data_IF_102093276196
#
_entry.id   IF_102093276196
#
_cell.length_a   1.000
_cell.length_b   1.000
_cell.length_c   1.000
_cell.angle_alpha   90.00
_cell.angle_beta   90.00
_cell.angle_gamma   90.00
#
_symmetry.space_group_name_H-M   'P 1'
#
loop_
_entity.id
_entity.type
_entity.pdbx_description
1 polymer ?
#
# COMPACT_ATOMS: atom_id res chain seq x y z
N UNK A 1 -9.41 10.15 -21.59
CA UNK A 1 -10.11 9.69 -20.41
C UNK A 1 -9.57 9.26 -18.90
N UNK A 2 -8.27 8.77 -19.08
CA UNK A 2 -7.58 8.22 -18.03
C UNK A 2 -7.02 10.05 -17.05
N UNK A 3 -6.42 10.50 -17.86
CA UNK A 3 -5.91 11.73 -16.97
C UNK A 3 -6.64 12.20 -16.02
N UNK A 4 -8.02 12.34 -16.31
CA UNK A 4 -9.04 13.41 -15.42
C UNK A 4 -9.31 12.60 -14.38
N UNK A 5 -9.43 10.59 -14.31
CA UNK A 5 -8.79 10.10 -12.93
C UNK A 5 -8.04 10.08 -12.02
N UNK A 6 -6.74 10.66 -12.97
CA UNK A 6 -5.63 10.54 -12.36
C UNK A 6 -5.47 11.95 -11.49
N UNK A 7 -6.00 13.31 -11.94
CA UNK A 7 -6.28 14.50 -11.34
C UNK A 7 -7.18 15.01 -10.53
N UNK A 8 -8.36 13.99 -10.43
CA UNK A 8 -9.36 13.60 -9.41
C UNK A 8 -9.20 12.87 -8.44
N UNK A 9 -7.97 12.26 -8.63
CA UNK A 9 -7.30 11.67 -6.87
C UNK A 9 -6.45 12.31 -6.65
N UNK A 10 -5.56 13.43 -7.28
CA UNK A 10 -4.97 13.96 -6.86
C UNK A 10 -5.92 15.27 -6.62
N UNK A 11 -6.83 15.43 -6.17
CA UNK A 11 -7.92 17.02 -5.95
C UNK A 11 -8.19 15.52 -4.71
N UNK A 12 -8.95 14.64 -4.82
CA UNK A 12 -9.19 14.03 -3.02
C UNK A 12 -8.02 13.84 -2.33
N UNK A 13 -6.61 13.33 -2.01
CA UNK A 13 -5.19 13.58 -1.73
C UNK A 13 -5.56 14.66 -0.94
N UNK A 14 -5.56 15.88 -2.02
CA UNK A 14 -5.24 17.13 -1.54
C UNK A 14 -6.32 17.56 -0.44
N UNK A 15 -7.86 17.19 -0.96
CA UNK A 15 -8.34 17.38 0.23
C UNK A 15 -8.22 17.00 1.50
N UNK A 16 -7.84 15.59 1.34
CA UNK A 16 -7.69 14.65 2.62
C UNK A 16 -6.18 15.37 3.32
N UNK A 17 -4.91 15.78 2.71
CA UNK A 17 -3.87 16.43 3.06
C UNK A 17 -4.20 17.42 4.05
N UNK A 18 -5.71 18.01 3.29
CA UNK A 18 -5.76 19.97 3.77
C UNK A 18 -6.87 19.15 5.55
N UNK A 19 -7.97 18.69 5.37
CA UNK A 19 -8.23 18.16 6.29
C UNK A 19 -7.45 17.61 7.40
N UNK A 20 -6.64 16.86 7.02
CA UNK A 20 -5.35 16.31 8.80
C UNK A 20 -4.76 17.15 9.17
N UNK A 21 -4.45 18.27 7.97
CA UNK A 21 -3.72 19.47 8.34
C UNK A 21 -4.14 20.46 9.38
N UNK A 22 -5.87 20.27 8.92
CA UNK A 22 -6.89 20.81 10.28
C UNK A 22 -7.58 20.43 11.40
N UNK A 23 -7.51 18.99 11.18
CA UNK A 23 -7.22 18.05 12.12
C UNK A 23 -6.69 17.97 13.33
N UNK A 24 -4.84 18.07 12.81
CA UNK A 24 -4.02 17.99 13.76
C UNK A 24 -3.78 19.32 14.25
N UNK A 25 -4.21 20.57 13.65
CA UNK A 25 -4.51 22.06 14.58
C UNK A 25 -5.47 22.02 15.48
N UNK A 26 -6.47 21.40 15.37
CA UNK A 26 -7.48 21.34 16.31
C UNK A 26 -6.71 20.57 17.55
N UNK A 27 -7.44 22.03 18.89
CA UNK A 27 -6.83 21.05 20.21
C UNK A 27 -8.57 21.22 20.85
N UNK A 28 -8.55 20.10 21.78
CA UNK A 28 -10.11 20.33 23.01
C UNK A 28 -9.14 20.40 23.97
N UNK A 29 -10.43 20.71 24.97
CA UNK A 29 -9.68 20.82 25.74
C UNK A 29 -10.12 19.18 26.67
N UNK A 30 -8.78 18.70 27.68
CA UNK A 30 -9.02 17.26 28.00
C UNK A 30 -9.66 16.54 27.23
N UNK A 31 -10.09 15.10 27.37
CA UNK A 31 -9.88 14.20 26.42
C UNK A 31 -11.30 13.88 25.64
N UNK A 32 -11.52 15.03 24.45
CA UNK A 32 -12.76 15.66 24.10
C UNK A 32 -13.25 14.69 22.72
N UNK A 33 -11.68 14.55 22.14
CA UNK A 33 -11.52 14.09 21.02
C UNK A 33 -11.42 12.38 20.66
N UNK A 34 -12.29 12.44 19.99
CA UNK A 34 -12.74 10.57 19.57
C UNK A 34 -12.37 10.33 18.16
N UNK A 35 -11.12 9.71 17.73
CA UNK A 35 -10.28 9.35 16.66
C UNK A 35 -10.97 7.91 16.46
N UNK A 36 -11.78 7.19 15.35
CA UNK A 36 -12.25 5.95 15.47
C UNK A 36 -12.02 5.75 14.20
N UNK A 37 -11.17 4.74 13.66
CA UNK A 37 -10.56 4.22 12.39
C UNK A 37 -11.32 2.56 12.28
N UNK A 38 -12.13 2.45 11.57
CA UNK A 38 -12.69 1.01 11.12
C UNK A 38 -12.38 0.16 9.37
N UNK A 39 -10.89 -0.86 9.83
CA UNK A 39 -11.01 -1.14 8.89
C UNK A 39 -11.85 -1.83 7.76
N UNK A 40 -11.78 -2.53 6.12
CA UNK A 40 -12.47 -2.74 5.70
C UNK A 40 -12.64 -4.21 5.86
N UNK A 41 -14.00 -5.03 6.21
CA UNK A 41 -14.34 -5.81 6.60
C UNK A 41 -14.97 -5.88 7.66
N UNK A 42 -14.86 -4.82 8.61
CA UNK A 42 -15.22 -5.10 9.79
C UNK A 42 -16.73 -4.76 10.10
N UNK A 43 -17.57 -4.97 11.37
CA UNK A 43 -19.13 -5.09 11.32
C UNK A 43 -19.31 -3.56 12.19
N UNK A 44 -20.28 -3.06 11.41
CA UNK A 44 -20.90 -1.41 12.42
C UNK A 44 -21.69 -2.00 13.51
N UNK A 45 -22.37 -3.03 13.70
CA UNK A 45 -22.64 -3.64 14.77
C UNK A 45 -21.30 -3.60 15.94
N UNK A 46 -20.32 -4.57 15.89
CA UNK A 46 -19.69 -4.78 16.50
C UNK A 46 -18.88 -3.06 17.10
N UNK A 47 -18.85 -2.03 16.65
CA UNK A 47 -17.87 -1.13 16.80
C UNK A 47 -19.75 0.00 17.72
N UNK A 48 -20.64 -0.31 17.32
CA UNK A 48 -21.89 0.56 17.84
C UNK A 48 -21.98 -0.02 19.28
N UNK A 49 -22.04 -1.39 19.41
CA UNK A 49 -21.26 -2.01 20.67
C UNK A 49 -20.62 -1.33 21.79
N UNK A 50 -19.45 -1.29 21.03
CA UNK A 50 -18.29 -0.81 21.92
C UNK A 50 -18.28 0.66 22.14
N UNK A 51 -19.10 1.50 21.23
CA UNK A 51 -19.46 2.78 21.47
C UNK A 51 -20.55 2.92 23.03
N UNK A 52 -21.17 1.72 22.90
CA UNK A 52 -22.47 1.58 23.82
C UNK A 52 -21.96 1.61 25.71
N UNK A 53 -20.95 0.04 25.52
CA UNK A 53 -20.20 0.28 26.37
C UNK A 53 -19.12 1.03 27.06
N UNK A 54 -18.70 2.08 25.88
CA UNK A 54 -17.73 3.07 25.84
C UNK A 54 -18.78 4.04 26.95
N UNK A 55 -19.47 4.37 26.21
CA UNK A 55 -20.40 5.57 27.00
C UNK A 55 -20.92 5.21 28.43
N UNK A 56 -21.21 4.07 28.92
CA UNK A 56 -21.30 3.56 30.23
C UNK A 56 -20.46 4.02 31.27
N UNK A 57 -18.82 3.41 30.56
CA UNK A 57 -17.69 3.89 31.48
C UNK A 57 -18.01 5.17 31.64
N UNK A 58 -17.68 5.90 30.37
CA UNK A 58 -17.83 7.59 30.30
C UNK A 58 -18.67 8.16 30.99
N UNK A 59 -19.94 7.54 31.72
CA UNK A 59 -20.39 8.08 32.43
C UNK A 59 -20.29 8.26 33.94
N UNK A 60 -19.38 7.63 34.54
CA UNK A 60 -18.20 7.42 35.79
C UNK A 60 -17.19 8.47 35.69
N UNK A 61 -17.30 9.19 34.78
CA UNK A 61 -16.16 10.80 34.98
C UNK A 61 -16.83 11.69 35.87
N UNK A 62 -16.13 11.55 36.73
CA UNK A 62 -16.24 12.59 37.92
C UNK A 62 -16.25 14.30 37.59
N UNK A 63 -15.29 14.44 36.75
CA UNK A 63 -15.45 16.13 36.21
C UNK A 63 -16.88 16.09 35.09
N UNK A 64 -17.35 16.81 35.82
CA UNK A 64 -18.77 17.31 35.38
C UNK A 64 -18.90 18.12 33.59
N UNK A 65 -17.36 18.70 33.45
CA UNK A 65 -17.72 19.22 32.01
C UNK A 65 -17.21 17.87 31.12
N UNK A 66 -15.72 17.57 31.18
CA UNK A 66 -15.20 16.23 30.28
C UNK A 66 -16.45 15.11 30.41
N UNK A 67 -17.14 14.43 31.44
CA UNK A 67 -18.39 14.17 31.12
C UNK A 67 -19.23 14.15 30.33
N UNK A 68 -19.77 15.54 30.14
CA UNK A 68 -20.31 15.83 29.19
C UNK A 68 -19.93 15.96 27.74
N UNK A 69 -18.77 16.50 27.60
CA UNK A 69 -18.09 16.30 26.29
C UNK A 69 -17.98 15.24 25.75
N UNK A 70 -17.40 14.13 26.82
CA UNK A 70 -17.34 12.76 26.34
C UNK A 70 -19.13 12.33 25.28
N UNK A 71 -19.82 12.35 26.47
CA UNK A 71 -20.90 11.49 26.58
C UNK A 71 -21.48 11.84 24.78
N UNK A 72 -21.32 13.72 24.85
CA UNK A 72 -21.83 14.38 23.81
C UNK A 72 -20.72 14.22 22.15
N UNK A 73 -19.47 13.42 22.68
CA UNK A 73 -18.76 13.49 21.01
C UNK A 73 -19.09 11.82 21.04
N UNK A 74 -19.40 10.86 21.84
CA UNK A 74 -19.88 9.41 21.57
C UNK A 74 -21.47 9.42 20.87
N UNK A 75 -22.25 9.71 21.56
CA UNK A 75 -23.75 10.25 21.04
C UNK A 75 -23.45 10.85 19.61
N UNK A 76 -22.53 11.58 19.08
CA UNK A 76 -22.72 12.16 18.41
C UNK A 76 -22.19 10.99 17.09
N UNK A 77 -20.91 10.46 17.38
CA UNK A 77 -20.42 9.52 16.93
C UNK A 77 -21.23 8.11 16.65
N UNK A 78 -22.19 7.14 17.11
CA UNK A 78 -23.27 6.52 17.51
C UNK A 78 -24.36 6.53 15.85
N UNK A 79 -24.21 8.84 15.79
CA UNK A 79 -25.96 8.79 14.98
C UNK A 79 -24.85 8.93 13.85
N UNK A 80 -23.88 9.04 13.57
CA UNK A 80 -22.97 9.39 12.11
C UNK A 80 -22.90 7.87 11.75
N UNK A 81 -22.65 6.63 12.65
CA UNK A 81 -22.52 5.44 12.39
C UNK A 81 -24.15 4.88 11.80
N UNK A 82 -25.06 5.35 12.26
CA UNK A 82 -26.49 4.98 11.99
C UNK A 82 -26.42 5.06 10.20
N UNK A 83 -25.73 6.14 10.03
CA UNK A 83 -25.92 6.81 8.56
C UNK A 83 -25.67 5.40 7.68
N UNK A 84 -24.77 5.01 8.44
CA UNK A 84 -24.04 3.28 7.41
C UNK A 84 -24.52 1.80 7.62
N UNK A 85 -25.13 1.68 6.89
CA UNK A 85 -25.42 0.21 6.77
C UNK A 85 -24.04 -1.12 7.13
N UNK A 86 -23.33 -0.55 5.79
CA UNK A 86 -22.19 -1.36 6.14
C UNK A 86 -20.75 -0.76 5.83
N UNK A 87 -19.33 -1.26 6.52
CA UNK A 87 -18.52 -0.73 6.27
C UNK A 87 -18.42 -0.07 4.70
N UNK A 88 -17.57 0.95 4.26
CA UNK A 88 -17.01 1.43 3.28
C UNK A 88 -15.66 -0.15 2.52
N UNK A 89 -15.43 0.08 0.96
CA UNK A 89 -14.70 -0.97 0.92
C UNK A 89 -13.33 -0.43 1.36
N UNK A 90 -13.40 1.13 1.67
CA UNK A 90 -12.02 1.31 2.16
C UNK A 90 -11.99 1.54 3.65
N UNK A 91 -12.57 1.09 4.05
CA UNK A 91 -12.92 1.16 5.65
C UNK A 91 -13.57 2.68 5.69
N UNK A 92 -13.63 3.57 7.22
CA UNK A 92 -14.67 4.09 7.64
C UNK A 92 -13.46 5.16 8.72
N UNK A 93 -12.88 5.98 8.20
CA UNK A 93 -12.45 7.05 9.25
C UNK A 93 -14.00 7.70 10.29
N UNK A 94 -13.89 8.03 11.23
CA UNK A 94 -14.47 9.03 12.20
C UNK A 94 -13.80 10.19 13.23
N UNK A 95 -14.07 11.00 13.37
CA UNK A 95 -13.67 12.25 14.31
C UNK A 95 -14.67 12.59 14.93
N UNK A 96 -14.63 12.49 16.00
CA UNK A 96 -15.65 13.61 16.74
C UNK A 96 -15.29 14.13 17.74
N UNK A 97 -15.81 15.30 18.36
CA UNK A 97 -14.94 16.43 19.25
C UNK A 97 -15.40 17.56 19.59
N UNK A 98 -15.38 18.11 20.76
CA UNK A 98 -15.19 19.33 20.60
C UNK A 98 -13.90 20.18 20.52
N UNK A 99 -13.98 21.08 19.48
CA UNK A 99 -12.43 22.01 19.30
C UNK A 99 -13.56 22.89 20.19
N UNK A 100 -11.85 24.10 20.42
CA UNK A 100 -12.09 25.31 20.97
C UNK A 100 -11.35 26.57 19.50
N UNK A 101 -12.71 26.85 18.73
CA UNK A 101 -12.02 27.95 17.53
C UNK A 101 -10.76 29.04 18.55
N UNK A 102 -10.14 30.04 17.79
CA UNK A 102 -9.91 30.65 18.35
C UNK A 102 -10.54 32.17 18.69
N UNK A 103 -11.80 32.41 18.49
CA UNK A 103 -13.05 33.13 18.89
C UNK A 103 -13.18 33.15 20.34
N UNK A 104 -12.35 31.69 20.60
CA UNK A 104 -12.80 31.06 22.11
C UNK A 104 -14.59 30.15 22.04
N UNK A 105 -15.08 30.16 21.03
CA UNK A 105 -16.31 28.77 20.89
C UNK A 105 -16.27 28.07 20.84
N UNK A 106 -16.76 27.22 21.69
CA UNK A 106 -16.90 25.94 21.45
C UNK A 106 -17.58 25.23 20.28
N UNK A 107 -16.80 24.51 19.34
CA UNK A 107 -17.37 24.20 18.04
C UNK A 107 -17.26 22.60 18.16
N UNK A 108 -18.46 21.88 18.13
CA UNK A 108 -18.82 20.31 17.88
C UNK A 108 -18.35 20.53 16.06
N UNK A 109 -17.84 19.39 16.00
CA UNK A 109 -16.52 18.68 14.93
C UNK A 109 -17.29 17.32 15.06
N UNK A 110 -17.81 17.21 13.38
CA UNK A 110 -18.54 15.68 13.55
C UNK A 110 -17.88 15.30 12.03
N UNK A 111 -16.50 14.63 11.58
CA UNK A 111 -16.26 14.50 10.78
C UNK A 111 -16.28 12.87 9.83
N UNK A 112 -17.09 12.50 9.12
CA UNK A 112 -16.76 10.65 9.05
C UNK A 112 -16.55 10.97 6.86
N UNK A 113 -15.75 10.16 6.25
CA UNK A 113 -15.27 9.91 5.27
C UNK A 113 -14.73 8.92 5.10
N UNK A 114 -14.73 8.27 3.81
CA UNK A 114 -14.08 7.18 3.05
C UNK A 114 -12.46 7.42 2.94
N UNK A 115 -11.31 6.51 3.46
CA UNK A 115 -10.25 7.05 2.61
C UNK A 115 -10.39 6.58 1.22
N UNK A 116 -9.18 7.30 1.03
CA UNK A 116 -9.14 6.75 -0.86
C UNK A 116 -7.96 5.63 -1.25
N UNK A 117 -7.58 5.15 0.16
CA UNK A 117 -7.30 3.76 -0.11
C UNK A 117 -7.72 3.01 1.03
N UNK A 118 -7.26 1.58 0.79
CA UNK A 118 -7.98 0.95 1.73
C UNK A 118 -7.37 0.77 3.32
N UNK A 119 -7.75 0.82 4.68
CA UNK A 119 -7.46 1.07 5.75
C UNK A 119 -7.43 -0.33 6.79
N UNK A 120 -5.92 -1.42 6.93
CA UNK A 120 -5.87 -2.29 7.75
C UNK A 120 -5.90 -2.09 8.81
N UNK A 121 -5.89 -0.58 9.31
CA UNK A 121 -5.75 -0.46 10.92
C UNK A 121 -6.94 -0.07 11.62
N UNK A 122 -7.40 -1.01 12.79
CA UNK A 122 -8.36 -0.77 13.74
C UNK A 122 -8.12 0.08 14.61
N UNK A 123 -8.47 1.64 15.40
CA UNK A 123 -8.11 2.61 16.05
C UNK A 123 -9.57 3.00 17.12
N UNK A 124 -9.10 3.24 18.12
CA UNK A 124 -10.42 4.00 18.89
C UNK A 124 -9.93 4.54 19.85
N UNK A 125 -9.78 6.00 20.09
CA UNK A 125 -8.51 6.68 21.23
C UNK A 125 -9.36 7.56 21.48
N UNK A 126 -9.59 8.25 22.68
CA UNK A 126 -10.14 9.39 23.54
C UNK A 126 -8.96 10.18 24.10
N UNK A 127 -9.03 11.28 23.42
CA UNK A 127 -7.22 11.67 23.90
C UNK A 127 -8.08 13.72 23.39
N UNK A 128 -7.15 14.82 24.11
CA UNK A 128 -7.22 15.93 23.89
C UNK A 128 -6.87 16.73 22.04
N UNK A 129 -6.22 15.62 21.98
CA UNK A 129 -6.09 16.02 20.14
C UNK A 129 -6.58 14.70 19.06
N UNK A 130 -7.32 14.95 17.83
CA UNK A 130 -7.13 13.92 16.99
C UNK A 130 -5.82 13.13 16.83
N UNK A 131 -5.93 11.74 16.55
CA UNK A 131 -4.88 10.78 16.00
C UNK A 131 -5.16 11.01 14.77
N UNK A 132 -4.28 11.12 13.69
CA UNK A 132 -4.01 11.35 12.48
C UNK A 132 -3.12 10.79 12.09
N UNK A 133 -1.95 9.84 12.72
CA UNK A 133 -1.51 8.85 12.37
C UNK A 133 -1.30 7.73 11.14
N UNK A 134 -2.36 7.19 11.31
CA UNK A 134 -2.75 5.76 10.70
C UNK A 134 -3.10 6.65 9.17
N UNK A 135 -3.64 7.63 9.27
CA UNK A 135 -3.83 8.30 7.28
C UNK A 135 -2.46 9.21 7.30
N UNK A 136 -1.50 9.73 7.78
CA UNK A 136 -0.17 10.30 7.65
C UNK A 136 0.25 9.18 6.85
N UNK A 137 0.64 7.91 7.51
CA UNK A 137 0.67 6.72 6.67
C UNK A 137 0.52 6.22 5.14
N UNK A 138 -1.17 6.54 5.07
CA UNK A 138 -1.63 6.67 3.68
C UNK A 138 -1.59 7.36 2.73
N UNK A 139 -0.99 8.50 3.41
CA UNK A 139 -0.66 9.85 2.83
C UNK A 139 0.72 9.75 2.26
N UNK A 140 1.49 9.02 3.03
CA UNK A 140 2.66 8.92 2.73
C UNK A 140 2.79 8.27 1.28
N UNK A 141 2.92 8.95 0.17
CA UNK A 141 2.72 8.30 -1.45
C UNK A 141 3.62 6.99 -1.07
N UNK A 142 3.08 5.49 -1.18
CA UNK A 142 3.57 4.56 -1.31
C UNK A 142 3.90 4.56 -2.72
N UNK A 143 5.06 5.32 -3.37
CA UNK A 143 5.91 4.64 -4.48
C UNK A 143 5.76 3.52 -4.61
N UNK A 144 4.57 2.88 -6.13
CA UNK A 144 4.00 1.11 -6.33
C UNK A 144 5.56 1.03 -6.70
N UNK A 145 6.44 0.12 -6.80
CA UNK A 145 6.87 -0.83 -6.63
C UNK A 145 6.86 -1.73 -7.44
N UNK A 146 7.67 -2.73 -8.70
CA UNK A 146 7.75 -3.57 -9.23
C UNK A 146 8.42 -4.48 -8.72
N UNK A 147 8.15 -5.65 -8.86
CA UNK A 147 8.70 -6.81 -8.21
C UNK A 147 9.06 -7.99 -9.40
N UNK A 148 9.78 -8.52 -10.14
CA UNK A 148 10.16 -9.46 -11.09
C UNK A 148 10.85 -10.20 -10.26
N UNK A 149 10.41 -11.67 -9.86
CA UNK A 149 10.66 -12.68 -9.32
C UNK A 149 11.27 -14.05 -10.38
N UNK A 150 12.45 -14.16 -10.72
CA UNK A 150 12.89 -15.01 -11.95
C UNK A 150 13.56 -16.28 -11.33
N UNK A 151 13.10 -17.72 -11.62
CA UNK A 151 12.99 -18.75 -11.43
C UNK A 151 13.75 -19.91 -12.22
N UNK A 152 14.41 -21.02 -12.21
CA UNK A 152 14.36 -21.96 -13.15
C UNK A 152 12.65 -22.38 -13.90
N UNK A 153 12.11 -22.72 -12.65
CA UNK A 153 10.53 -22.95 -12.88
C UNK A 153 9.35 -22.22 -13.35
N UNK A 154 9.42 -20.79 -13.45
CA UNK A 154 8.77 -19.75 -13.76
C UNK A 154 9.01 -18.69 -13.26
N UNK A 155 8.53 -17.46 -13.51
CA UNK A 155 8.70 -15.73 -12.84
C UNK A 155 7.11 -15.80 -12.37
N UNK A 156 7.26 -14.99 -11.68
CA UNK A 156 6.31 -13.94 -10.51
C UNK A 156 6.30 -12.74 -11.00
N UNK A 157 5.45 -11.67 -11.37
CA UNK A 157 5.38 -10.54 -11.51
C UNK A 157 4.40 -10.39 -10.34
N UNK A 158 4.72 -8.82 -9.50
CA UNK A 158 4.16 -8.24 -8.26
C UNK A 158 4.78 -7.19 -8.27
N UNK A 159 3.58 -6.17 -7.44
CA UNK A 159 3.54 -5.08 -7.29
C UNK A 159 3.93 -4.76 -5.84
N UNK A 160 4.48 -3.52 -4.74
CA UNK A 160 4.09 -3.41 -3.31
C UNK A 160 4.08 -2.25 -3.61
N UNK A 161 2.52 -1.60 -2.64
CA UNK A 161 2.58 -0.50 -2.52
C UNK A 161 2.39 -0.08 -1.22
N UNK A 162 3.99 0.28 -0.51
CA UNK A 162 3.85 0.01 1.26
C UNK A 162 3.50 -1.20 1.46
N UNK A 163 2.25 -1.17 2.59
CA UNK A 163 2.17 -2.86 3.09
C UNK A 163 1.52 -3.70 2.32
N UNK A 164 0.58 -2.98 1.00
CA UNK A 164 0.29 -3.88 -0.01
C UNK A 164 0.95 -4.34 -0.64
N UNK A 165 1.08 -6.07 -1.04
CA UNK A 165 1.61 -6.89 -1.95
C UNK A 165 0.44 -7.31 -3.01
N UNK A 166 0.80 -6.72 -4.33
CA UNK A 166 -0.50 -7.53 -5.47
C UNK A 166 0.42 -8.71 -6.39
N UNK A 167 -0.14 -9.64 -6.53
CA UNK A 167 0.96 -10.54 -7.32
C UNK A 167 -0.32 -10.01 -8.73
N UNK A 168 0.40 -9.89 -9.65
CA UNK A 168 -0.05 -9.16 -10.93
C UNK A 168 -0.40 -10.25 -11.39
N UNK A 169 0.55 -11.06 -11.84
CA UNK A 169 0.67 -12.79 -13.01
C UNK A 169 1.71 -13.41 -12.50
N UNK A 170 1.87 -14.57 -12.54
CA UNK A 170 2.60 -15.67 -13.09
C UNK A 170 2.66 -16.85 -14.03
N UNK A 171 4.55 -17.14 -14.48
CA UNK A 171 3.74 -18.41 -15.30
C UNK A 171 5.04 -19.50 -15.04
N UNK A 172 5.27 -20.31 -15.09
CA UNK A 172 5.49 -21.54 -14.68
C UNK A 172 6.41 -21.81 -16.81
N UNK A 173 7.96 -22.62 -16.52
CA UNK A 173 7.94 -22.43 -17.54
C UNK A 173 9.22 -23.80 -17.29
N UNK A 174 9.06 -24.93 -18.17
CA UNK A 174 9.84 -26.20 -17.97
C UNK A 174 11.47 -25.92 -19.12
N UNK A 175 12.58 -25.27 -18.39
CA UNK A 175 13.44 -25.18 -18.77
C UNK A 175 14.36 -26.74 -18.63
N UNK A 176 14.95 -27.17 -19.71
CA UNK A 176 15.63 -28.84 -19.87
C UNK A 176 16.74 -28.33 -18.61
N UNK A 177 17.04 -29.73 -18.13
CA UNK A 177 18.20 -29.64 -17.09
C UNK A 177 19.51 -29.87 -17.64
N UNK A 178 21.04 -29.20 -17.16
CA UNK A 178 21.91 -29.44 -17.56
C UNK A 178 22.47 -30.82 -17.88
N UNK A 179 22.45 -31.52 -18.71
CA UNK A 179 23.39 -32.95 -19.09
C UNK A 179 24.61 -32.87 -18.73
N UNK A 180 25.02 -33.70 -18.15
CA UNK A 180 26.26 -34.07 -17.38
C UNK A 180 27.35 -35.21 -18.01
N UNK A 181 26.11 -36.14 -19.16
CA UNK A 181 26.27 -37.13 -20.22
C UNK A 181 26.77 -36.79 -21.36
N UNK A 182 28.43 -37.03 -21.38
CA UNK A 182 28.98 -36.76 -22.60
C UNK A 182 27.87 -37.49 -24.08
N UNK A 183 28.53 -37.17 -25.05
CA UNK A 183 28.23 -37.88 -26.66
C UNK A 183 28.03 -36.45 -27.78
N UNK A 184 28.09 -37.08 -29.28
CA UNK A 184 27.88 -36.30 -30.17
C UNK A 184 26.79 -35.31 -30.12
N UNK A 185 25.89 -35.69 -29.60
CA UNK A 185 24.18 -35.01 -29.23
C UNK A 185 24.75 -34.11 -28.19
N UNK A 186 25.84 -33.94 -27.10
CA UNK A 186 25.45 -32.99 -26.70
C UNK A 186 25.66 -31.45 -26.59
N UNK A 187 26.74 -31.06 -27.54
CA UNK A 187 26.38 -29.90 -28.34
C UNK A 187 25.34 -29.34 -28.80
N UNK A 188 24.53 -30.09 -28.98
CA UNK A 188 23.29 -29.81 -29.64
C UNK A 188 22.32 -29.73 -28.54
N UNK A 189 22.30 -30.21 -27.58
CA UNK A 189 21.53 -30.49 -26.17
C UNK A 189 21.67 -28.92 -25.35
N UNK A 190 22.90 -28.44 -25.79
CA UNK A 190 23.37 -27.24 -25.07
C UNK A 190 22.95 -26.33 -25.67
N UNK A 191 22.92 -26.34 -26.99
CA UNK A 191 22.10 -24.97 -27.50
C UNK A 191 20.82 -24.82 -27.75
N UNK A 192 19.92 -26.08 -27.79
CA UNK A 192 18.35 -26.45 -27.13
C UNK A 192 18.23 -25.70 -25.88
N UNK A 193 19.37 -26.01 -24.91
CA UNK A 193 19.19 -25.08 -23.76
C UNK A 193 19.52 -24.13 -23.47
N UNK A 194 20.26 -23.11 -24.32
CA UNK A 194 20.78 -21.90 -24.19
C UNK A 194 19.39 -21.33 -25.11
N UNK A 195 18.69 -21.48 -26.18
CA UNK A 195 17.47 -20.88 -27.11
C UNK A 195 16.63 -20.84 -26.58
N UNK A 196 16.38 -22.03 -25.24
CA UNK A 196 14.82 -22.16 -24.82
C UNK A 196 15.55 -20.91 -23.71
N UNK A 197 16.48 -20.63 -22.33
CA UNK A 197 16.66 -19.60 -22.04
C UNK A 197 16.49 -18.64 -22.38
N UNK A 198 16.80 -17.99 -23.71
CA UNK A 198 16.79 -17.04 -24.57
C UNK A 198 15.60 -16.78 -24.70
N UNK A 199 14.48 -17.59 -24.84
CA UNK A 199 12.90 -17.79 -25.23
C UNK A 199 12.31 -17.16 -24.09
N UNK A 200 12.62 -17.80 -22.61
CA UNK A 200 12.29 -17.44 -21.77
C UNK A 200 12.40 -16.00 -21.17
N UNK A 201 14.06 -15.49 -21.47
CA UNK A 201 13.80 -14.71 -20.99
C UNK A 201 13.24 -12.83 -22.11
N UNK A 202 13.02 -13.69 -22.96
CA UNK A 202 12.41 -12.60 -23.94
C UNK A 202 11.34 -12.61 -23.69
N UNK A 203 10.32 -13.72 -23.29
CA UNK A 203 8.97 -13.88 -23.00
C UNK A 203 8.68 -13.08 -21.63
N UNK A 204 9.50 -13.12 -21.03
CA UNK A 204 9.60 -12.29 -19.43
C UNK A 204 9.79 -10.99 -19.54
N UNK A 205 10.64 -10.29 -20.59
CA UNK A 205 10.87 -8.87 -20.78
C UNK A 205 9.51 -8.58 -21.68
N UNK A 206 9.28 -9.59 -22.65
CA UNK A 206 7.98 -8.61 -23.00
C UNK A 206 6.40 -8.75 -21.70
N UNK A 207 6.22 -9.80 -21.17
CA UNK A 207 5.53 -9.20 -20.18
C UNK A 207 5.69 -8.50 -19.42
N UNK A 208 6.45 -7.80 -18.95
CA UNK A 208 6.93 -6.98 -17.74
C UNK A 208 6.72 -5.84 -18.61
N UNK A 209 7.05 -5.52 -20.05
CA UNK A 209 6.00 -4.17 -20.87
C UNK A 209 4.76 -4.04 -20.64
N UNK A 210 4.00 -5.55 -20.73
CA UNK A 210 2.41 -5.22 -20.39
C UNK A 210 2.21 -5.09 -19.35
N UNK A 211 2.86 -5.55 -18.14
CA UNK A 211 2.57 -4.90 -16.82
C UNK A 211 2.57 -3.74 -16.19
N UNK A 212 3.98 -3.46 -16.45
CA UNK A 212 4.34 -2.05 -16.16
C UNK A 212 4.71 -0.89 -16.62
N UNK A 213 4.02 -1.16 -17.80
CA UNK A 213 4.19 0.55 -18.73
C UNK A 213 2.55 0.18 -18.87
N UNK A 214 1.90 1.51 -18.73
CA UNK A 214 0.62 1.75 -19.20
C UNK A 214 0.50 2.12 -21.30
N UNK A 215 -0.24 1.34 -21.45
CA UNK A 215 -0.51 1.24 -23.20
C UNK A 215 -0.49 2.87 -23.35
N UNK A 216 -1.52 3.28 -22.67
CA UNK A 216 -2.14 4.58 -22.95
C UNK A 216 -1.33 5.83 -22.66
N UNK A 217 -0.52 5.95 -21.61
CA UNK A 217 0.38 6.99 -21.87
C UNK A 217 1.96 6.72 -21.48
N UNK A 218 2.09 5.49 -22.33
CA UNK A 218 3.40 4.96 -22.34
C UNK A 218 4.40 4.79 -21.48
N UNK A 219 4.12 4.91 -20.10
CA UNK A 219 5.03 5.47 -19.18
C UNK A 219 5.27 4.64 -18.35
N UNK A 220 6.33 4.02 -17.26
CA UNK A 220 6.25 3.40 -16.41
C UNK A 220 5.27 3.44 -15.20
N UNK A 221 4.15 2.72 -14.92
CA UNK A 221 3.25 2.86 -13.85
C UNK A 221 3.81 2.52 -12.30
N UNK A 222 5.34 1.95 -12.54
CA UNK A 222 6.24 2.06 -11.33
C UNK A 222 6.93 2.64 -11.10
N UNK A 223 7.10 3.44 -9.82
CA UNK A 223 8.10 4.30 -9.20
C UNK A 223 9.87 3.73 -9.28
N UNK A 224 9.55 2.34 -9.15
CA UNK A 224 11.15 1.66 -9.42
C UNK A 224 10.81 -0.42 -9.14
N UNK A 225 11.83 -0.81 -10.21
CA UNK A 225 11.62 -2.20 -10.31
C UNK A 225 12.61 -3.00 -9.69
N UNK A 226 12.79 -4.26 -9.11
CA UNK A 226 13.46 -5.20 -8.38
C UNK A 226 13.71 -6.13 -9.22
N UNK A 227 14.48 -6.54 -9.84
CA UNK A 227 15.16 -7.79 -9.92
C UNK A 227 15.12 -9.02 -9.40
N UNK A 228 14.99 -9.67 -8.98
CA UNK A 228 15.11 -10.77 -7.74
C UNK A 228 15.05 -12.34 -8.63
N UNK A 229 15.85 -12.92 -8.04
CA UNK A 229 16.14 -14.33 -8.52
C UNK A 229 17.05 -14.86 -7.89
N UNK A 230 17.62 -16.58 -8.45
CA UNK A 230 18.31 -17.74 -7.38
C UNK A 230 19.17 -17.74 -8.37
N UNK A 231 19.39 -17.62 -9.60
CA UNK A 231 20.41 -17.91 -10.87
C UNK A 231 21.00 -16.35 -12.11
N UNK A 232 21.81 -16.32 -12.77
CA UNK A 232 21.92 -15.27 -13.40
C UNK A 232 21.08 -14.96 -14.33
N UNK A 233 20.00 -15.55 -14.17
CA UNK A 233 18.79 -15.13 -15.39
C UNK A 233 18.11 -13.65 -15.25
N UNK A 234 18.42 -13.37 -13.86
CA UNK A 234 17.81 -11.64 -13.34
C UNK A 234 19.26 -10.67 -14.02
N UNK A 235 20.71 -10.78 -14.48
CA UNK A 235 21.40 -10.45 -14.93
C UNK A 235 21.06 -10.40 -16.26
N UNK A 236 21.32 -11.70 -16.99
CA UNK A 236 20.74 -11.50 -18.04
C UNK A 236 19.50 -10.63 -18.56
N UNK A 237 18.51 -11.04 -18.49
CA UNK A 237 17.68 -9.94 -18.55
C UNK A 237 17.81 -8.29 -18.03
N UNK A 238 18.17 -8.38 -17.07
CA UNK A 238 18.83 -6.80 -16.99
C UNK A 238 19.67 -6.22 -18.17
N UNK A 239 20.94 -6.65 -18.39
CA UNK A 239 21.62 -6.48 -19.58
C UNK A 239 21.29 -6.75 -20.87
N UNK A 240 20.45 -7.61 -20.65
CA UNK A 240 19.93 -7.65 -22.67
C UNK A 240 18.99 -6.56 -23.02
N UNK A 241 19.42 -6.32 -24.54
CA UNK A 241 18.50 -5.28 -25.07
C UNK A 241 16.99 -5.59 -25.69
N UNK A 242 16.44 -7.06 -24.81
CA UNK A 242 15.66 -7.46 -24.90
C UNK A 242 14.54 -6.44 -24.05
N UNK A 243 15.03 -6.47 -23.34
CA UNK A 243 14.18 -5.60 -21.71
C UNK A 243 14.49 -4.29 -22.12
N UNK A 244 12.98 -3.57 -21.86
CA UNK A 244 12.59 -2.15 -22.44
C UNK A 244 13.49 -1.21 -21.46
N UNK A 245 14.13 -0.02 -22.04
CA UNK A 245 14.98 1.17 -21.92
C UNK A 245 14.61 1.99 -21.06
N UNK A 246 13.02 1.83 -21.19
CA UNK A 246 12.33 2.80 -19.64
C UNK A 246 11.59 1.77 -18.79
N UNK A 247 12.09 0.82 -18.77
CA UNK A 247 12.14 -0.35 -17.43
C UNK A 247 13.14 -0.44 -16.92
N UNK A 248 14.14 -0.11 -17.99
CA UNK A 248 15.68 -0.85 -17.34
C UNK A 248 16.07 1.05 -16.55
N UNK A 249 15.74 1.83 -17.10
CA UNK A 249 16.16 2.89 -16.20
C UNK A 249 15.46 3.22 -14.52
N UNK A 250 14.76 2.58 -14.73
CA UNK A 250 14.02 2.27 -13.59
C UNK A 250 14.52 1.03 -12.39
N UNK A 251 15.29 0.15 -13.11
CA UNK A 251 15.94 -1.10 -12.22
C UNK A 251 16.39 -0.11 -10.93
N UNK A 252 16.30 -0.68 -9.59
CA UNK A 252 16.64 0.05 -8.62
C UNK A 252 17.77 -0.87 -7.92
N UNK A 253 17.19 -1.95 -7.99
CA UNK A 253 18.51 -3.30 -7.91
C UNK A 253 17.54 -4.97 -8.22
N UNK A 254 19.29 -5.89 -8.17
CA UNK A 254 19.12 -6.74 -8.86
C UNK A 254 19.07 -7.59 -7.11
N UNK A 255 18.48 -8.41 -6.86
CA UNK A 255 18.06 -9.35 -5.49
C UNK A 255 18.73 -10.85 -5.48
N UNK A 256 19.09 -11.60 -4.60
CA UNK A 256 19.33 -13.28 -4.46
C UNK A 256 18.62 -13.28 -3.71
N UNK A 257 17.83 -14.35 -4.20
CA UNK A 257 16.80 -14.99 -3.62
C UNK A 257 16.79 -16.56 -3.76
N UNK A 258 16.55 -17.52 -2.51
CA UNK A 258 16.86 -18.80 -2.80
C UNK A 258 15.63 -19.22 -2.97
N UNK A 259 14.68 -18.99 -2.74
CA UNK A 259 13.56 -19.81 -3.45
C UNK A 259 12.45 -18.70 -4.31
N UNK A 260 11.98 -19.16 -5.56
CA UNK A 260 11.28 -19.00 -6.68
C UNK A 260 9.73 -18.72 -6.07
N UNK A 261 8.68 -18.26 -6.86
CA UNK A 261 7.43 -17.70 -6.74
C UNK A 261 6.90 -16.89 -5.65
N UNK A 262 6.23 -17.07 -5.05
CA UNK A 262 5.42 -16.67 -3.55
C UNK A 262 6.68 -16.37 -2.98
N UNK A 263 6.67 -17.42 -2.31
CA UNK A 263 8.04 -17.30 -1.35
C UNK A 263 9.29 -16.20 -1.27
N UNK A 264 9.76 -16.62 -2.77
CA UNK A 264 11.05 -16.02 -3.29
C UNK A 264 10.59 -13.80 -3.53
N UNK A 265 9.33 -13.78 -3.25
CA UNK A 265 8.73 -12.59 -3.45
C UNK A 265 8.27 -12.14 -2.28
N UNK A 266 8.22 -12.69 -1.09
CA UNK A 266 8.51 -12.14 0.41
C UNK A 266 9.87 -11.93 0.88
N UNK A 267 10.64 -13.11 0.45
CA UNK A 267 11.92 -12.81 0.50
C UNK A 267 12.28 -11.03 0.07
N UNK A 268 12.19 -11.46 -1.18
CA UNK A 268 12.78 -10.39 -1.81
C UNK A 268 12.02 -8.99 -1.74
N UNK A 269 11.10 -9.01 -0.77
CA UNK A 269 10.54 -7.45 -0.44
C UNK A 269 11.22 -7.15 0.71
N UNK A 270 11.46 -8.41 1.85
CA UNK A 270 12.60 -8.35 3.14
C UNK A 270 13.57 -7.48 2.96
N UNK A 271 14.61 -8.12 1.98
CA UNK A 271 15.96 -8.03 0.99
C UNK A 271 15.83 -6.29 0.76
N UNK A 272 14.96 -6.05 0.30
CA UNK A 272 14.75 -4.68 -0.74
C UNK A 272 13.92 -3.22 0.16
N UNK A 273 13.74 -4.11 1.21
CA UNK A 273 13.55 -2.88 2.35
C UNK A 273 14.00 -1.64 2.54
N UNK A 274 15.35 -1.88 3.48
CA UNK A 274 16.59 -1.13 3.36
C UNK A 274 16.70 0.38 1.96
N UNK A 275 16.24 -0.63 0.94
CA UNK A 275 16.71 0.01 -0.53
C UNK A 275 15.28 0.91 -0.73
N UNK A 276 14.42 0.35 -0.75
CA UNK A 276 12.89 1.32 -0.50
C UNK A 276 12.69 2.62 0.43
N UNK A 277 13.28 2.61 1.34
CA UNK A 277 13.34 3.41 1.99
C UNK A 277 14.32 4.55 1.80
N UNK A 278 15.53 4.41 1.36
CA UNK A 278 16.43 4.85 0.67
C UNK A 278 15.93 5.44 -0.19
N UNK A 279 15.20 5.42 -1.29
CA UNK A 279 14.66 5.75 -2.37
C UNK A 279 13.51 7.15 -1.83
N UNK A 280 12.78 7.39 -0.71
CA UNK A 280 12.10 8.02 -0.60
C UNK A 280 13.36 9.26 -0.10
N UNK A 281 14.63 9.27 0.30
CA UNK A 281 15.27 10.04 0.89
C UNK A 281 16.26 10.60 -0.16
N UNK A 282 16.36 9.84 -1.09
CA UNK A 282 17.20 9.74 -2.62
C UNK A 282 15.97 10.93 -3.60
N UNK A 283 14.86 11.04 -3.53
CA UNK A 283 14.21 12.07 -3.95
C UNK A 283 13.57 13.25 -3.26
N UNK A 284 13.37 13.30 -1.93
CA UNK A 284 13.73 13.91 -1.55
C UNK A 284 14.74 15.30 -1.08
N UNK A 285 15.66 14.67 -1.44
CA UNK A 285 17.25 15.64 -1.84
C UNK A 285 17.25 16.16 -2.71
N UNK A 286 16.67 15.74 -3.98
CA UNK A 286 16.81 16.34 -5.31
C UNK A 286 15.43 17.79 -5.30
#
# INVERSE_FOLDING_TARGET
MADGHETDKNIEIWKIKKLIKALEAARGNGTSMISLIMPPRDQISRVTKMLGDEFGTASNIKSRVNRQSVLGAITSAQQRLKLYCKVPPNGLVLYTGTIVTEDGKEKKVSIDFEPFRPINASLYLCDNKFHTEALNELLESDDKFGFIVMDGNGTLFGTLSGNAREVLHKFSVDLPKKHGRGGQSALRFARLRMEKRHNYVRKTAELATQFFINPATSQPNVSGLILAGSADFKTELSQSDMFDQRLQAKVLNVVDVSYGGENGFNQAIELSAEILSNVKFIQEKR
#
